data_IF_636274161512
#
_entry.id   IF_636274161512
#
_cell.length_a   1.000
_cell.length_b   1.000
_cell.length_c   1.000
_cell.angle_alpha   90.00
_cell.angle_beta   90.00
_cell.angle_gamma   90.00
#
_symmetry.space_group_name_H-M   'P 1'
#
loop_
_entity.id
_entity.type
_entity.pdbx_description
1 polymer ?
#
# COMPACT_ATOMS: atom_id res chain seq x y z
N UNK A 1 -8.31 42.50 -27.85
CA UNK A 1 -6.64 42.37 -28.17
C UNK A 1 -6.31 41.07 -27.61
N UNK A 2 -6.31 40.23 -27.87
CA UNK A 2 -5.74 38.76 -27.74
C UNK A 2 -4.60 38.88 -26.71
N UNK A 3 -4.26 38.71 -25.63
CA UNK A 3 -2.63 38.61 -24.83
C UNK A 3 -1.78 37.71 -25.73
N UNK A 4 -0.91 38.41 -25.91
CA UNK A 4 0.08 37.44 -26.54
C UNK A 4 0.90 36.29 -25.78
N UNK A 5 0.09 36.11 -24.74
CA UNK A 5 0.12 34.38 -23.97
C UNK A 5 -0.85 33.67 -24.65
N UNK A 6 -2.30 33.82 -24.81
CA UNK A 6 -2.67 33.14 -25.26
C UNK A 6 -2.76 32.67 -27.05
N UNK A 7 -2.27 33.13 -27.93
CA UNK A 7 -1.57 33.01 -28.97
C UNK A 7 -0.29 31.86 -29.06
N UNK A 8 0.76 32.58 -27.96
CA UNK A 8 1.80 31.17 -27.77
C UNK A 8 1.30 30.12 -27.28
N UNK A 9 0.36 29.83 -25.83
CA UNK A 9 -0.32 28.86 -25.58
C UNK A 9 -0.58 28.07 -26.63
N UNK A 10 -1.79 28.57 -27.49
CA UNK A 10 -2.41 28.31 -28.76
C UNK A 10 -1.25 27.94 -30.09
N UNK A 11 -0.57 28.15 -30.22
CA UNK A 11 0.53 27.89 -30.70
C UNK A 11 1.55 26.44 -30.41
N UNK A 12 1.72 26.37 -29.29
CA UNK A 12 1.99 25.13 -28.46
C UNK A 12 1.35 24.31 -28.23
N UNK A 13 0.32 24.37 -28.17
CA UNK A 13 -0.77 23.14 -28.30
C UNK A 13 -0.67 22.45 -29.33
N UNK A 14 -0.58 23.30 -30.52
CA UNK A 14 -0.78 22.66 -32.21
C UNK A 14 0.28 22.18 -32.03
N UNK A 15 1.54 22.21 -32.00
CA UNK A 15 2.64 21.70 -32.43
C UNK A 15 2.62 20.58 -31.00
N UNK A 16 2.20 20.57 -29.85
CA UNK A 16 2.30 19.08 -29.26
C UNK A 16 1.43 18.32 -30.03
N UNK A 17 -0.08 18.91 -30.22
CA UNK A 17 -0.82 18.04 -31.15
C UNK A 17 -0.09 17.01 -32.43
N UNK A 18 0.31 18.08 -33.13
CA UNK A 18 1.01 17.79 -34.60
C UNK A 18 2.21 16.88 -34.19
N UNK A 19 2.98 17.31 -33.43
CA UNK A 19 4.41 16.19 -32.93
C UNK A 19 3.54 14.71 -32.67
N UNK A 20 2.44 14.56 -31.76
CA UNK A 20 1.71 13.27 -31.25
C UNK A 20 1.33 12.64 -32.19
N UNK A 21 0.53 13.59 -33.30
CA UNK A 21 -0.09 12.76 -34.19
C UNK A 21 1.27 12.20 -35.74
N UNK A 22 2.54 12.69 -35.28
CA UNK A 22 3.40 12.13 -36.10
C UNK A 22 4.07 11.17 -35.64
N UNK A 23 4.15 11.01 -34.23
CA UNK A 23 4.48 9.72 -33.45
C UNK A 23 3.24 8.86 -33.43
N UNK A 24 2.11 8.95 -33.13
CA UNK A 24 1.29 7.88 -33.40
C UNK A 24 0.39 7.43 -34.55
N UNK A 25 0.38 8.62 -35.60
CA UNK A 25 -0.19 7.99 -36.90
C UNK A 25 0.85 7.46 -37.59
N UNK A 26 1.79 6.85 -36.82
CA UNK A 26 3.29 5.97 -37.84
C UNK A 26 2.19 5.10 -38.32
N UNK A 27 1.73 4.08 -38.90
CA UNK A 27 1.17 3.04 -38.46
C UNK A 27 1.96 2.21 -38.07
N UNK A 28 2.16 1.31 -37.00
CA UNK A 28 2.76 -0.02 -36.17
C UNK A 28 2.87 -1.19 -37.10
N UNK A 29 4.06 -1.22 -37.60
CA UNK A 29 4.53 -2.30 -38.45
C UNK A 29 3.51 -3.39 -37.93
N UNK A 30 3.23 -4.10 -39.12
CA UNK A 30 2.57 -5.41 -39.29
C UNK A 30 3.18 -6.80 -38.17
N UNK A 31 4.34 -6.48 -37.99
CA UNK A 31 5.25 -7.67 -37.29
C UNK A 31 5.09 -7.26 -36.07
N UNK A 32 4.93 -5.77 -35.52
CA UNK A 32 5.18 -5.13 -33.84
C UNK A 32 3.23 -5.52 -34.00
N UNK A 33 2.82 -5.29 -34.49
CA UNK A 33 0.85 -5.44 -34.11
C UNK A 33 1.02 -7.26 -34.27
N UNK A 34 1.51 -7.53 -34.57
CA UNK A 34 1.04 -9.51 -34.65
C UNK A 34 1.72 -9.79 -33.47
N UNK A 35 3.01 -9.61 -33.13
CA UNK A 35 3.99 -9.86 -32.39
C UNK A 35 2.84 -9.13 -30.73
N UNK A 36 2.31 -7.88 -30.54
CA UNK A 36 1.69 -7.61 -29.69
C UNK A 36 0.10 -8.64 -29.18
N UNK A 37 -0.45 -8.81 -30.24
CA UNK A 37 -1.53 -9.81 -30.24
C UNK A 37 -1.54 -11.21 -29.74
N UNK A 38 0.04 -11.69 -30.14
CA UNK A 38 0.07 -12.88 -29.25
C UNK A 38 0.38 -12.68 -27.89
N UNK A 39 1.75 -11.74 -27.50
CA UNK A 39 1.87 -11.43 -26.25
C UNK A 39 0.72 -10.99 -25.36
N UNK A 40 -0.70 -10.37 -25.96
CA UNK A 40 -1.93 -10.54 -25.06
C UNK A 40 -2.19 -11.38 -25.25
N UNK A 41 -2.69 -12.91 -25.80
CA UNK A 41 -3.36 -13.67 -26.17
C UNK A 41 -2.63 -14.52 -24.66
N UNK A 42 -1.39 -14.86 -24.74
CA UNK A 42 -0.43 -15.39 -23.87
C UNK A 42 -0.83 -15.03 -22.43
N UNK A 43 -0.99 -13.46 -22.47
CA UNK A 43 -1.13 -13.03 -20.78
C UNK A 43 -2.23 -13.37 -20.34
N UNK A 44 -3.43 -13.37 -21.23
CA UNK A 44 -4.85 -13.81 -21.09
C UNK A 44 -4.69 -15.21 -20.80
N UNK A 45 -4.75 -15.74 -21.04
CA UNK A 45 -4.18 -17.46 -21.17
C UNK A 45 -3.72 -17.66 -19.43
N UNK A 46 -1.90 -17.00 -19.60
CA UNK A 46 -1.69 -17.00 -18.26
C UNK A 46 -2.22 -16.97 -16.70
N UNK A 47 -2.91 -15.40 -17.06
CA UNK A 47 -4.35 -15.16 -16.07
C UNK A 47 -5.09 -15.72 -15.88
N UNK A 48 -5.79 -16.62 -16.90
CA UNK A 48 -6.86 -17.29 -16.75
C UNK A 48 -6.62 -18.86 -16.15
N UNK A 49 -5.29 -19.72 -16.74
CA UNK A 49 -4.31 -20.18 -15.73
C UNK A 49 -4.00 -20.51 -14.22
N UNK A 50 -3.48 -19.39 -13.82
CA UNK A 50 -3.44 -19.30 -12.33
C UNK A 50 -4.69 -19.18 -11.64
N UNK A 51 -5.52 -18.09 -12.30
CA UNK A 51 -7.09 -17.72 -11.42
C UNK A 51 -7.51 -19.38 -11.45
N UNK A 52 -7.50 -20.49 -12.21
CA UNK A 52 -8.44 -21.77 -12.11
C UNK A 52 -7.63 -22.84 -11.47
N UNK A 53 -5.80 -22.56 -11.41
CA UNK A 53 -4.94 -23.24 -9.97
C UNK A 53 -4.70 -22.74 -9.29
N UNK A 54 -5.50 -22.09 -8.38
CA UNK A 54 -5.01 -21.04 -6.94
C UNK A 54 -3.83 -22.33 -6.17
N UNK A 55 -2.79 -23.15 -6.61
CA UNK A 55 -2.30 -24.01 -5.90
C UNK A 55 -0.55 -22.95 -6.46
N UNK A 56 -1.02 -22.50 -7.57
CA UNK A 56 0.14 -22.13 -8.08
C UNK A 56 0.60 -20.34 -7.51
N UNK A 57 1.23 -20.56 -6.83
CA UNK A 57 2.27 -18.99 -5.96
C UNK A 57 3.08 -18.23 -6.30
N UNK A 58 3.03 -16.81 -6.84
CA UNK A 58 3.96 -16.41 -7.09
C UNK A 58 4.65 -15.53 -5.76
N UNK A 59 6.33 -15.34 -5.76
CA UNK A 59 7.07 -15.24 -4.87
C UNK A 59 8.48 -14.27 -4.92
N UNK A 60 8.30 -13.06 -4.63
CA UNK A 60 9.58 -11.69 -4.71
C UNK A 60 10.30 -12.40 -3.45
N UNK A 61 11.44 -13.00 -4.29
CA UNK A 61 12.74 -13.69 -3.30
C UNK A 61 13.33 -12.18 -2.81
N UNK A 62 13.51 -12.06 -1.54
CA UNK A 62 14.38 -11.02 -1.21
C UNK A 62 15.66 -10.94 -1.51
N UNK A 63 16.66 -11.74 -1.69
CA UNK A 63 17.48 -11.78 -1.81
C UNK A 63 17.90 -11.59 -3.34
N UNK A 64 17.34 -11.86 -4.47
CA UNK A 64 17.43 -12.08 -5.88
C UNK A 64 16.14 -11.10 -6.15
N UNK A 65 16.79 -10.58 -7.45
CA UNK A 65 15.25 -9.57 -8.01
C UNK A 65 14.25 -10.52 -8.77
N UNK A 66 14.66 -11.57 -8.82
CA UNK A 66 14.06 -12.63 -9.41
C UNK A 66 12.50 -13.01 -8.52
N UNK A 67 11.48 -13.22 -9.76
CA UNK A 67 10.43 -14.19 -9.01
C UNK A 67 10.36 -15.33 -9.06
N UNK A 68 9.78 -16.01 -8.10
CA UNK A 68 9.78 -17.53 -7.90
C UNK A 68 8.63 -18.01 -8.56
N UNK A 69 8.21 -18.99 -9.38
CA UNK A 69 6.66 -19.71 -9.71
C UNK A 69 6.60 -20.98 -9.13
N UNK A 70 5.52 -21.49 -8.25
CA UNK A 70 5.65 -22.57 -7.49
C UNK A 70 4.34 -23.34 -6.92
N UNK A 71 4.41 -24.56 -6.29
CA UNK A 71 3.27 -24.93 -5.85
C UNK A 71 3.08 -24.60 -4.32
N UNK A 72 1.61 -23.93 -3.71
CA UNK A 72 1.65 -24.10 -2.16
C UNK A 72 1.92 -24.66 -1.15
N UNK A 73 1.67 -26.37 -1.98
CA UNK A 73 2.05 -26.98 -1.07
C UNK A 73 3.84 -27.24 -0.97
N UNK A 74 4.27 -27.15 -1.77
CA UNK A 74 5.77 -27.51 -1.80
C UNK A 74 6.25 -25.90 -1.12
N UNK A 75 6.00 -24.95 -0.70
CA UNK A 75 5.82 -24.01 -0.04
C UNK A 75 5.82 -24.09 1.38
N UNK A 76 4.60 -24.91 1.66
CA UNK A 76 4.05 -25.01 3.22
C UNK A 76 5.22 -25.91 3.57
N UNK A 77 5.74 -27.11 2.45
CA UNK A 77 6.39 -28.29 3.13
C UNK A 77 7.69 -27.84 3.38
N UNK A 78 8.39 -26.71 2.81
CA UNK A 78 10.05 -25.99 2.61
C UNK A 78 9.79 -25.08 3.81
N UNK A 79 8.67 -24.33 4.47
CA UNK A 79 8.27 -23.47 5.98
C UNK A 79 8.50 -24.80 7.07
N UNK A 80 7.59 -25.78 6.70
CA UNK A 80 7.73 -26.67 8.03
C UNK A 80 9.04 -27.48 8.34
N UNK A 81 9.89 -28.05 6.72
CA UNK A 81 10.75 -28.52 7.44
C UNK A 81 11.92 -27.03 7.45
N UNK A 82 11.57 -26.08 7.47
CA UNK A 82 12.66 -25.08 7.72
C UNK A 82 12.67 -25.34 9.37
N UNK A 83 11.09 -24.85 9.92
CA UNK A 83 10.82 -24.54 11.31
C UNK A 83 11.70 -26.27 12.40
N UNK A 84 11.58 -27.67 11.88
CA UNK A 84 12.04 -28.50 12.63
C UNK A 84 13.68 -28.23 12.47
N UNK A 85 13.81 -28.17 11.12
CA UNK A 85 15.40 -27.87 11.51
C UNK A 85 16.54 -26.90 11.88
N UNK A 86 15.68 -25.88 12.41
CA UNK A 86 16.00 -24.50 12.78
C UNK A 86 15.28 -24.53 14.40
N UNK A 87 14.12 -24.91 14.81
CA UNK A 87 14.17 -24.80 16.05
C UNK A 87 13.23 -23.51 16.46
N UNK A 88 13.34 -22.62 15.04
CA UNK A 88 13.75 -20.83 15.52
C UNK A 88 11.85 -20.75 15.81
N UNK A 89 10.94 -20.96 15.24
CA UNK A 89 9.62 -20.70 15.72
C UNK A 89 8.81 -21.42 16.66
N UNK A 90 7.91 -20.85 17.26
CA UNK A 90 7.09 -21.80 18.47
C UNK A 90 5.55 -21.19 17.95
N UNK A 91 4.80 -22.94 18.05
CA UNK A 91 3.29 -22.06 17.72
C UNK A 91 2.77 -21.82 18.81
N UNK A 92 1.99 -20.74 19.21
CA UNK A 92 1.34 -20.14 20.03
C UNK A 92 0.21 -20.88 20.06
N UNK A 93 -0.27 -21.67 20.63
CA UNK A 93 -1.57 -22.83 20.67
C UNK A 93 -2.60 -22.40 21.57
N UNK A 94 -1.86 -21.11 22.29
CA UNK A 94 -3.32 -20.90 23.29
C UNK A 94 -3.97 -19.49 22.49
N UNK A 95 -4.12 -19.34 21.20
CA UNK A 95 -4.85 -18.24 20.24
C UNK A 95 -4.55 -16.94 20.96
N UNK A 96 -3.81 -17.10 22.55
CA UNK A 96 -3.35 -15.73 22.62
C UNK A 96 -1.99 -15.28 22.09
N UNK A 97 -1.82 -13.63 22.00
CA UNK A 97 -0.60 -13.18 21.09
C UNK A 97 0.36 -13.29 22.43
N UNK A 98 1.47 -13.95 22.11
CA UNK A 98 2.58 -13.47 23.05
C UNK A 98 2.81 -12.07 23.62
N UNK A 99 2.70 -11.20 23.17
CA UNK A 99 2.37 -9.54 23.30
C UNK A 99 1.63 -9.22 23.79
N UNK A 100 0.72 -9.33 24.18
CA UNK A 100 -0.48 -9.20 24.65
C UNK A 100 -0.45 -8.51 25.89
N UNK A 101 0.10 -8.72 26.59
CA UNK A 101 0.48 -7.85 27.67
C UNK A 101 1.35 -6.87 27.54
N UNK A 102 2.41 -6.91 27.01
CA UNK A 102 2.98 -5.55 26.47
C UNK A 102 2.33 -4.63 25.94
N UNK A 103 1.02 -5.53 24.91
CA UNK A 103 0.56 -4.07 24.16
C UNK A 103 -0.48 -3.69 25.14
N UNK A 104 -1.10 -4.33 26.26
CA UNK A 104 -1.76 -3.03 27.62
C UNK A 104 -0.92 -2.85 28.08
N UNK A 105 0.37 -2.78 28.65
CA UNK A 105 1.42 -2.02 29.06
C UNK A 105 0.77 -0.75 28.32
N UNK A 106 2.01 -0.62 26.74
CA UNK A 106 1.61 0.39 25.92
C UNK A 106 0.62 1.39 26.23
N UNK A 107 -0.64 0.41 25.68
CA UNK A 107 -2.13 1.03 26.38
C UNK A 107 -2.06 1.95 27.14
N UNK A 108 -1.55 1.31 28.51
CA UNK A 108 -1.72 1.90 29.87
C UNK A 108 -0.64 3.03 29.69
N UNK A 109 0.11 3.20 29.53
CA UNK A 109 1.38 4.18 29.46
C UNK A 109 0.81 5.34 28.76
N UNK A 110 0.33 4.59 27.46
CA UNK A 110 -0.21 6.36 26.47
C UNK A 110 -1.31 6.89 27.23
N UNK A 111 -2.33 6.10 27.47
CA UNK A 111 -3.45 6.46 28.74
C UNK A 111 -3.01 7.63 29.26
N UNK A 112 -1.99 7.10 30.25
CA UNK A 112 -1.68 7.88 31.55
C UNK A 112 -1.05 9.10 30.70
N UNK A 113 0.07 9.33 29.69
CA UNK A 113 0.24 10.53 29.07
C UNK A 113 -0.54 11.35 28.68
N UNK A 114 -1.26 10.76 27.82
CA UNK A 114 -2.28 11.40 27.29
C UNK A 114 -3.41 12.01 28.14
N UNK A 115 -3.56 11.60 29.38
CA UNK A 115 -4.61 12.09 30.76
C UNK A 115 -3.90 12.97 31.48
N UNK A 116 -2.41 12.68 31.53
CA UNK A 116 -1.55 13.71 32.08
C UNK A 116 -0.94 14.96 31.33
N UNK A 117 -1.37 15.47 30.19
CA UNK A 117 -1.00 16.33 29.03
C UNK A 117 -2.58 17.36 29.17
N UNK A 118 -3.91 16.47 29.78
CA UNK A 118 -4.79 17.48 29.92
C UNK A 118 -4.56 18.49 31.24
N UNK A 119 -4.25 19.61 30.89
CA UNK A 119 -4.14 20.40 32.09
C UNK A 119 -5.20 20.48 33.06
N UNK A 120 -5.14 20.27 34.38
CA UNK A 120 -6.02 20.99 35.04
C UNK A 120 -6.69 22.23 34.85
N UNK A 121 -7.53 22.43 34.10
CA UNK A 121 -8.64 23.62 34.02
C UNK A 121 -9.54 23.53 35.05
N UNK A 122 -8.82 23.56 36.18
CA UNK A 122 -9.55 23.78 37.56
C UNK A 122 -10.77 24.34 37.60
N UNK A 123 -10.89 23.46 38.31
CA UNK A 123 -12.88 23.24 39.41
C UNK A 123 -12.09 24.44 40.33
N UNK A 124 -11.19 25.37 40.23
CA UNK A 124 -10.59 26.24 41.77
C UNK A 124 -11.06 27.43 41.13
N UNK A 125 -11.47 27.89 39.71
CA UNK A 125 -11.22 29.00 38.66
C UNK A 125 -12.39 29.55 38.89
N UNK A 126 -13.74 28.58 39.14
CA UNK A 126 -15.35 28.44 38.57
C UNK A 126 -15.95 29.43 39.72
N UNK A 127 -15.44 29.48 41.27
CA UNK A 127 -15.77 29.48 42.53
C UNK A 127 -15.22 30.70 42.65
N UNK A 128 -14.18 31.41 42.03
CA UNK A 128 -14.04 32.97 42.25
C UNK A 128 -14.76 33.77 41.49
N UNK A 129 -15.87 33.35 40.70
CA UNK A 129 -16.34 34.28 39.34
C UNK A 129 -17.68 34.67 39.72
N UNK A 130 -18.30 33.22 40.66
CA UNK A 130 -19.66 33.69 41.35
C UNK A 130 -20.12 34.52 42.60
N UNK A 131 -18.74 35.00 43.14
CA UNK A 131 -18.47 35.82 44.30
C UNK A 131 -18.39 37.71 44.00
N UNK A 132 -18.35 37.33 42.68
CA UNK A 132 -18.15 38.75 42.28
C UNK A 132 -19.54 39.36 41.11
N UNK A 133 -20.85 38.81 40.74
CA UNK A 133 -21.61 39.67 40.21
C UNK A 133 -23.10 39.73 41.33
N UNK A 134 -22.54 39.61 42.34
CA UNK A 134 -23.58 40.08 43.71
C UNK A 134 -23.12 40.85 44.24
N UNK A 135 -22.33 41.81 44.06
CA UNK A 135 -21.96 43.26 44.97
C UNK A 135 -22.17 44.25 43.59
N UNK A 136 -22.78 44.36 42.68
CA UNK A 136 -23.42 45.98 42.45
C UNK A 136 -24.69 45.73 42.42
#
# INVERSE_FOLDING_TARGET
CYSISEKLIQDFSIDIKNLLQRLYAKKLSRKLYIRAKRERKLIINIRRYLRQNQQVTLRRTDKSRVFHLGDANDYQSKVHQYMQETEAYEQITSGISPLASNLEQVISLLNRLYNAQKPLITKKAIRRNVSKIRSY
#
